data_IF_099776819271
#
_entry.id   IF_099776819271
#
_cell.length_a   1.000
_cell.length_b   1.000
_cell.length_c   1.000
_cell.angle_alpha   90.00
_cell.angle_beta   90.00
_cell.angle_gamma   90.00
#
_symmetry.space_group_name_H-M   'P 1'
#
loop_
_entity.id
_entity.type
_entity.pdbx_description
1 polymer ?
#
# COMPACT_ATOMS: atom_id res chain seq x y z
N UNK A 1 22.81 -8.41 9.47
CA UNK A 1 22.04 -7.62 9.30
C UNK A 1 21.91 -6.45 9.64
N UNK A 2 21.99 -5.43 8.16
CA UNK A 2 22.05 -4.06 7.76
C UNK A 2 20.77 -3.62 9.18
N UNK A 3 21.09 -2.86 9.90
CA UNK A 3 20.04 -1.84 10.77
C UNK A 3 19.06 -1.02 9.88
N UNK A 4 17.95 -1.54 9.43
CA UNK A 4 16.66 -0.62 9.18
C UNK A 4 17.06 0.70 9.08
N UNK A 5 17.48 1.70 8.11
CA UNK A 5 17.65 2.97 8.35
C UNK A 5 16.28 3.97 8.95
N UNK A 6 15.44 4.51 10.20
CA UNK A 6 14.46 5.02 10.44
C UNK A 6 14.78 6.66 9.95
N UNK A 7 13.64 6.66 8.95
CA UNK A 7 14.02 7.68 7.77
C UNK A 7 13.34 8.93 8.67
N UNK A 8 12.59 8.73 9.69
CA UNK A 8 12.00 9.79 10.27
C UNK A 8 12.93 10.88 11.13
N UNK A 9 14.48 9.78 11.68
CA UNK A 9 15.21 10.63 11.93
C UNK A 9 16.42 10.96 11.03
N UNK A 10 16.46 11.05 9.83
CA UNK A 10 17.06 10.87 8.73
C UNK A 10 16.54 10.85 7.21
N UNK A 11 15.88 12.29 7.07
CA UNK A 11 14.72 11.94 6.20
C UNK A 11 15.80 12.59 4.54
N UNK A 12 16.79 13.03 4.55
CA UNK A 12 17.71 12.87 3.26
C UNK A 12 17.95 11.52 2.57
N UNK A 13 17.54 10.32 3.50
CA UNK A 13 17.80 8.83 2.97
C UNK A 13 16.62 7.70 2.06
N UNK A 14 15.76 8.97 2.71
CA UNK A 14 14.53 8.72 2.33
C UNK A 14 14.38 8.13 0.79
N UNK A 15 13.76 7.17 0.37
CA UNK A 15 13.34 6.04 -1.23
C UNK A 15 12.51 5.94 -1.09
N UNK A 16 11.64 6.58 -2.17
CA UNK A 16 10.18 6.15 -2.44
C UNK A 16 10.20 5.37 -3.46
N UNK A 17 8.82 4.50 -3.32
CA UNK A 17 8.58 3.95 -4.36
C UNK A 17 7.18 4.19 -4.33
N UNK A 18 6.33 3.39 -5.61
CA UNK A 18 4.60 3.53 -5.52
C UNK A 18 4.69 1.90 -5.67
N UNK A 19 3.34 1.52 -5.44
CA UNK A 19 2.30 0.37 -5.16
C UNK A 19 0.90 0.87 -5.67
N UNK A 20 0.81 0.26 -6.93
CA UNK A 20 -0.75 0.29 -7.02
C UNK A 20 -1.30 -0.90 -7.44
N UNK A 21 -2.26 -0.73 -5.97
CA UNK A 21 -3.31 -1.64 -5.91
C UNK A 21 -4.62 -1.69 -6.46
N UNK A 22 -5.20 -2.70 -6.78
CA UNK A 22 -6.30 -3.16 -8.05
C UNK A 22 -7.12 -4.09 -7.37
N UNK A 23 -7.98 -4.45 -8.51
CA UNK A 23 -9.10 -5.55 -8.55
C UNK A 23 -8.45 -6.69 -8.08
N UNK A 24 -6.83 -7.16 -8.58
CA UNK A 24 -6.27 -8.42 -8.09
C UNK A 24 -5.79 -8.31 -7.20
N UNK A 25 -5.04 -7.28 -6.68
CA UNK A 25 -4.51 -7.26 -5.37
C UNK A 25 -5.46 -7.68 -3.75
N UNK A 26 -6.83 -6.62 -4.21
CA UNK A 26 -7.92 -6.69 -3.81
C UNK A 26 -8.81 -7.93 -3.59
N UNK A 27 -8.64 -8.50 -4.69
CA UNK A 27 -9.76 -9.88 -4.71
C UNK A 27 -9.41 -10.68 -4.96
N UNK A 28 -7.89 -11.45 -5.02
CA UNK A 28 -6.89 -12.14 -5.72
C UNK A 28 -6.04 -12.68 -5.02
N UNK A 29 -4.98 -11.54 -4.81
CA UNK A 29 -3.80 -11.71 -4.08
C UNK A 29 -3.67 -12.38 -2.70
N UNK A 30 -2.81 -12.73 -2.25
CA UNK A 30 -3.09 -13.81 -1.20
C UNK A 30 -1.85 -12.83 0.28
N UNK A 31 -1.83 -13.58 1.28
CA UNK A 31 -0.95 -12.12 1.80
C UNK A 31 0.44 -12.35 1.25
N UNK A 32 0.94 -14.02 0.75
CA UNK A 32 2.48 -14.35 0.22
C UNK A 32 2.88 -13.67 -0.85
N UNK A 33 1.53 -12.91 -1.94
CA UNK A 33 1.59 -12.44 -3.21
C UNK A 33 2.48 -10.71 -2.63
N UNK A 34 1.34 -10.30 -1.41
CA UNK A 34 1.48 -9.04 -1.02
C UNK A 34 2.60 -9.04 -0.46
N UNK A 35 3.17 -9.94 0.24
CA UNK A 35 4.86 -10.20 0.82
C UNK A 35 5.58 -9.94 0.05
N UNK A 36 5.89 -10.54 -0.93
CA UNK A 36 6.63 -11.12 -2.21
C UNK A 36 6.84 -9.76 -3.18
N UNK A 37 5.93 -8.91 -3.32
CA UNK A 37 5.59 -7.52 -3.79
C UNK A 37 5.83 -6.51 -3.28
N UNK A 38 6.14 -6.34 -1.73
CA UNK A 38 6.98 -5.68 -1.16
C UNK A 38 7.99 -5.89 -0.49
N UNK A 39 8.55 -7.39 -0.47
CA UNK A 39 9.94 -7.55 -0.44
C UNK A 39 10.63 -7.17 -1.55
N UNK A 40 10.27 -6.99 -2.68
CA UNK A 40 11.05 -6.88 -4.44
C UNK A 40 11.14 -5.18 -4.12
N UNK A 41 10.58 -4.43 -2.99
CA UNK A 41 10.89 -2.87 -3.13
C UNK A 41 11.60 -2.91 -1.60
N UNK A 42 11.73 -3.62 -0.78
CA UNK A 42 12.47 -3.69 0.29
C UNK A 42 14.19 -4.06 -0.14
N UNK A 43 14.42 -5.07 -1.16
CA UNK A 43 15.54 -5.93 -1.87
C UNK A 43 16.07 -4.28 -2.87
N UNK A 44 15.23 -3.59 -3.22
CA UNK A 44 16.04 -2.60 -4.02
C UNK A 44 16.06 -1.54 -3.09
N UNK A 45 16.40 -1.20 -1.92
CA UNK A 45 16.50 -0.41 -0.42
C UNK A 45 15.49 0.91 -0.79
N UNK A 46 14.21 0.60 -1.08
CA UNK A 46 12.86 1.42 -0.76
C UNK A 46 13.03 1.27 0.76
N UNK A 47 12.23 2.56 1.54
CA UNK A 47 12.04 2.92 2.45
C UNK A 47 11.03 3.47 3.20
N UNK A 48 9.74 4.10 2.02
CA UNK A 48 8.88 4.62 1.89
C UNK A 48 7.75 4.14 0.76
N UNK A 49 6.57 3.54 1.25
CA UNK A 49 5.89 3.12 -0.31
C UNK A 49 4.58 3.86 -0.54
N UNK A 50 4.58 4.25 -1.61
CA UNK A 50 3.12 5.12 -1.22
C UNK A 50 2.11 4.35 -1.96
N UNK A 51 0.74 4.21 -1.78
CA UNK A 51 -0.33 3.42 -1.82
C UNK A 51 -1.08 4.03 -2.87
N UNK A 52 -1.47 3.38 -4.02
CA UNK A 52 -2.22 4.14 -5.06
C UNK A 52 -3.12 2.91 -4.92
N UNK A 53 -4.47 3.04 -5.96
CA UNK A 53 -5.17 2.83 -5.76
C UNK A 53 -6.35 3.16 -6.92
N UNK A 54 -7.15 2.32 -8.16
CA UNK A 54 -8.01 2.88 -8.88
C UNK A 54 -9.76 2.71 -8.52
N UNK A 55 -9.62 2.57 -6.99
CA UNK A 55 -11.12 2.56 -6.36
C UNK A 55 -11.15 4.22 -6.06
N UNK A 56 -10.42 5.23 -6.30
CA UNK A 56 -10.27 6.72 -5.89
C UNK A 56 -12.06 7.24 -4.85
N UNK A 57 -11.86 6.13 -3.66
CA UNK A 57 -12.78 6.16 -2.66
C UNK A 57 -14.23 6.82 -2.81
N UNK A 58 -14.82 6.50 -3.86
CA UNK A 58 -16.92 6.79 -3.80
C UNK A 58 -17.46 5.40 -3.46
N UNK A 59 -18.52 6.09 -2.99
CA UNK A 59 -19.74 5.50 -2.52
C UNK A 59 -20.03 4.11 -3.03
N UNK A 60 -19.99 4.28 -4.69
CA UNK A 60 -20.21 2.92 -5.13
C UNK A 60 -19.49 1.55 -4.74
N UNK A 61 -18.55 1.70 -3.93
CA UNK A 61 -17.46 1.24 -3.37
C UNK A 61 -17.66 0.28 -2.46
N UNK A 62 -18.86 1.29 -1.48
CA UNK A 62 -18.95 1.10 -0.05
C UNK A 62 -19.02 -0.63 0.55
N UNK A 63 -20.20 -1.14 -0.68
CA UNK A 63 -20.40 -2.51 -0.58
C UNK A 63 -18.98 -3.54 -0.19
N UNK A 64 -17.89 -3.02 -0.85
CA UNK A 64 -16.32 -3.80 -0.86
C UNK A 64 -15.66 -2.71 0.33
N UNK A 65 -15.40 -2.28 0.68
CA UNK A 65 -14.60 -1.20 1.69
C UNK A 65 -14.01 -2.21 2.72
N UNK A 66 -14.76 -3.74 2.94
CA UNK A 66 -13.92 -4.66 3.65
C UNK A 66 -13.12 -5.26 2.93
N UNK A 67 -13.54 -5.16 1.99
CA UNK A 67 -12.22 -5.56 0.89
C UNK A 67 -11.28 -4.93 0.71
N UNK A 68 -11.44 -4.10 0.61
CA UNK A 68 -10.05 -2.66 0.24
C UNK A 68 -9.55 -2.02 1.67
N UNK A 69 -10.18 -1.94 2.60
CA UNK A 69 -9.03 -2.31 4.06
C UNK A 69 -8.82 -3.45 3.89
N UNK A 70 -9.02 -5.02 3.93
CA UNK A 70 -8.32 -6.06 3.86
C UNK A 70 -7.22 -6.04 3.02
N UNK A 71 -7.49 -5.28 1.88
CA UNK A 71 -6.09 -5.14 1.38
C UNK A 71 -5.08 -4.58 1.59
N UNK A 72 -4.92 -2.94 1.86
CA UNK A 72 -4.45 -2.13 2.60
C UNK A 72 -3.69 -3.03 3.87
N UNK A 73 -4.42 -3.39 4.48
CA UNK A 73 -4.00 -4.13 6.06
C UNK A 73 -2.86 -5.23 5.94
N UNK A 74 -2.77 -5.39 4.52
CA UNK A 74 -2.22 -7.06 4.24
C UNK A 74 -0.64 -6.24 3.52
N UNK A 75 -1.01 -4.99 2.88
CA UNK A 75 -0.01 -4.12 2.37
C UNK A 75 1.33 -3.20 3.46
N UNK A 76 0.00 -3.08 4.30
CA UNK A 76 0.82 -2.48 5.64
C UNK A 76 1.62 -3.34 6.85
N UNK A 77 0.75 -4.54 6.78
CA UNK A 77 1.62 -5.31 7.29
C UNK A 77 2.82 -5.77 6.77
N UNK A 78 3.02 -6.54 5.54
CA UNK A 78 3.78 -6.28 4.81
C UNK A 78 5.35 -5.26 4.76
N UNK A 79 4.22 -3.82 4.75
CA UNK A 79 5.93 -2.91 4.83
C UNK A 79 6.51 -2.63 6.07
N UNK A 80 5.57 -2.81 6.79
CA UNK A 80 6.20 -2.88 8.77
C UNK A 80 7.08 -4.36 8.86
N UNK A 81 6.74 -5.34 8.11
CA UNK A 81 7.92 -6.21 8.45
C UNK A 81 9.40 -6.26 7.91
N UNK A 82 9.24 -5.70 6.82
CA UNK A 82 10.51 -5.00 5.99
C UNK A 82 11.00 -3.56 6.20
N UNK A 83 10.74 -2.80 7.36
CA UNK A 83 11.06 -1.72 8.14
C UNK A 83 10.30 -0.14 6.82
N UNK A 84 9.59 -0.48 5.92
CA UNK A 84 9.42 0.59 4.98
C UNK A 84 7.65 1.30 5.85
N UNK A 85 7.77 2.26 5.80
CA UNK A 85 7.07 3.45 6.11
C UNK A 85 6.16 3.59 5.19
N UNK A 86 4.64 3.13 5.19
CA UNK A 86 3.74 3.08 4.15
C UNK A 86 2.89 4.22 4.21
N UNK A 87 2.14 4.99 3.05
CA UNK A 87 1.82 6.30 3.37
C UNK A 87 0.61 5.90 1.95
N UNK A 88 -0.16 5.82 2.31
CA UNK A 88 -1.94 5.76 1.86
C UNK A 88 -1.89 7.21 0.85
N UNK A 89 -2.29 7.06 -0.02
CA UNK A 89 -2.72 8.19 -1.07
C UNK A 89 -4.72 8.48 -1.48
N UNK A 90 -5.15 8.83 -0.40
CA UNK A 90 -6.35 8.71 -0.85
C UNK A 90 -7.06 10.06 -1.42
N UNK A 91 -7.30 9.86 -2.61
CA UNK A 91 -8.08 10.89 -3.55
C UNK A 91 -9.35 10.28 -3.95
N UNK A 92 -10.52 11.23 -3.46
CA UNK A 92 -12.26 10.81 -3.56
C UNK A 92 -13.21 11.43 -3.77
N UNK A 93 -13.93 11.10 -4.82
CA UNK A 93 -15.07 11.32 -5.90
C UNK A 93 -15.92 11.18 -5.35
N UNK A 94 -16.71 12.14 -4.24
CA UNK A 94 -18.06 11.63 -2.84
C UNK A 94 -19.50 11.91 -3.83
N UNK A 95 -19.14 11.82 -5.10
CA UNK A 95 -20.70 11.82 -5.83
C UNK A 95 -20.98 10.14 -6.11
N UNK A 96 -22.43 10.22 -5.48
CA UNK A 96 -23.23 9.15 -5.57
C UNK A 96 -23.41 8.97 -7.23
N UNK A 97 -22.85 8.11 -8.15
CA UNK A 97 -23.13 7.64 -9.68
C UNK A 97 -23.51 6.57 -9.31
N UNK A 98 -25.11 6.55 -9.66
CA UNK A 98 -25.94 5.43 -9.92
C UNK A 98 -25.77 4.69 -11.51
N UNK A 99 -25.15 3.52 -11.38
CA UNK A 99 -25.32 3.00 -12.44
C UNK A 99 -26.51 2.62 -13.62
#
# INVERSE_FOLDING_TARGET
>A
MEKHIDVRKNPWQSRYGWIWYNSKEILRDTEEDIDNLVKSFADKGINILIGFSCTHFRWNFYRHFDKITECIRRIVKACHKYGILYVEHHSSHLTFNPL
#
